data_IF_456909737982
#
_entry.id   IF_456909737982
#
_cell.length_a   1.000
_cell.length_b   1.000
_cell.length_c   1.000
_cell.angle_alpha   90.00
_cell.angle_beta   90.00
_cell.angle_gamma   90.00
#
_symmetry.space_group_name_H-M   'P 1'
#
loop_
_entity.id
_entity.type
_entity.pdbx_description
1 polymer ?
#
# COMPACT_ATOMS: atom_id res chain seq x y z
N UNK A 1 -18.84 -0.39 -12.85
CA UNK A 1 -17.72 0.34 -12.79
C UNK A 1 -17.85 1.52 -11.49
N UNK A 2 -18.34 2.48 -11.60
CA UNK A 2 -17.73 3.13 -10.48
C UNK A 2 -18.58 2.96 -9.09
N UNK A 3 -19.43 2.05 -9.22
CA UNK A 3 -19.58 1.40 -7.64
C UNK A 3 -18.69 0.50 -7.57
N UNK A 4 -18.29 -0.20 -8.09
CA UNK A 4 -17.40 -1.26 -7.41
C UNK A 4 -15.79 -0.17 -7.42
N UNK A 5 -16.13 1.25 -7.41
CA UNK A 5 -14.86 2.19 -7.22
C UNK A 5 -15.47 2.87 -5.96
N UNK A 6 -15.93 2.39 -5.55
CA UNK A 6 -16.80 3.32 -4.36
C UNK A 6 -17.46 4.70 -4.39
N UNK A 7 -17.84 5.08 -5.92
CA UNK A 7 -18.24 6.10 -6.10
C UNK A 7 -19.32 6.04 -7.25
N UNK A 8 -20.09 7.45 -7.29
CA UNK A 8 -21.71 7.22 -7.75
C UNK A 8 -21.12 8.51 -9.24
N UNK A 9 -20.24 9.41 -9.02
CA UNK A 9 -20.24 10.43 -9.41
C UNK A 9 -18.38 10.21 -10.19
N UNK A 10 -18.73 10.41 -11.40
CA UNK A 10 -17.69 10.04 -12.50
C UNK A 10 -16.47 11.03 -11.95
N UNK A 11 -17.10 12.49 -12.05
CA UNK A 11 -16.19 13.99 -12.03
C UNK A 11 -16.27 13.82 -10.37
N UNK A 12 -16.85 13.82 -9.02
CA UNK A 12 -16.27 13.08 -8.30
C UNK A 12 -14.81 12.49 -7.99
N UNK A 13 -15.20 11.20 -8.40
CA UNK A 13 -14.19 10.43 -8.70
C UNK A 13 -12.91 10.84 -9.53
N UNK A 14 -13.18 11.49 -10.62
CA UNK A 14 -11.67 12.04 -11.46
C UNK A 14 -11.05 12.83 -10.41
N UNK A 15 -11.81 13.51 -9.72
CA UNK A 15 -11.07 14.67 -8.93
C UNK A 15 -10.24 14.21 -7.76
N UNK A 16 -11.11 13.19 -7.30
CA UNK A 16 -10.34 13.01 -6.13
C UNK A 16 -8.88 11.95 -6.18
N UNK A 17 -9.23 11.46 -7.70
CA UNK A 17 -7.95 10.72 -7.81
C UNK A 17 -6.88 11.29 -8.01
N UNK A 18 -6.75 12.54 -8.76
CA UNK A 18 -6.13 13.74 -9.73
C UNK A 18 -5.56 14.45 -7.65
N UNK A 19 -6.34 14.64 -7.29
CA UNK A 19 -6.04 15.21 -5.80
C UNK A 19 -5.04 13.94 -5.44
N UNK A 20 -5.40 12.88 -5.17
CA UNK A 20 -4.94 12.31 -4.59
C UNK A 20 -3.02 11.94 -5.12
N UNK A 21 -3.05 11.47 -6.58
CA UNK A 21 -1.68 11.76 -7.27
C UNK A 21 -0.83 13.09 -7.22
N UNK A 22 -1.92 14.35 -7.19
CA UNK A 22 -1.00 15.34 -6.58
C UNK A 22 -0.26 15.38 -5.19
N UNK A 23 -1.09 14.91 -4.25
CA UNK A 23 -0.80 15.00 -3.29
C UNK A 23 0.42 13.79 -2.97
N UNK A 24 0.20 12.72 -3.69
CA UNK A 24 1.43 11.90 -3.77
C UNK A 24 2.86 12.29 -4.25
N UNK A 25 2.42 13.16 -5.05
CA UNK A 25 4.06 14.13 -5.46
C UNK A 25 4.80 15.07 -4.64
N UNK A 26 4.16 15.30 -3.83
CA UNK A 26 4.53 16.27 -2.44
C UNK A 26 5.19 15.22 -1.38
N UNK A 27 4.61 14.00 -1.70
CA UNK A 27 5.56 13.18 -0.55
C UNK A 27 6.88 12.19 -1.12
N UNK A 28 7.84 12.76 -0.76
CA UNK A 28 8.76 12.07 -0.47
C UNK A 28 9.07 10.32 -0.45
N UNK A 29 7.45 9.75 0.28
CA UNK A 29 7.29 8.60 1.12
C UNK A 29 6.91 7.47 0.06
N UNK A 30 6.14 7.51 -1.27
CA UNK A 30 5.24 6.69 -2.17
C UNK A 30 5.82 7.39 -3.53
N UNK A 31 6.47 6.62 -4.43
CA UNK A 31 6.47 6.74 -6.18
C UNK A 31 5.00 5.86 -6.31
N UNK A 32 3.83 6.38 -7.01
CA UNK A 32 2.87 5.89 -7.75
C UNK A 32 3.39 6.18 -9.17
N UNK A 33 3.59 4.91 -10.25
CA UNK A 33 3.45 5.06 -11.37
C UNK A 33 2.17 4.29 -12.16
N UNK A 34 1.28 4.83 -13.41
CA UNK A 34 0.69 4.40 -14.01
C UNK A 34 1.07 4.11 -15.51
N UNK A 35 0.76 2.52 -15.74
CA UNK A 35 0.78 3.03 -17.88
C UNK A 35 -0.20 2.07 -18.18
N UNK A 36 -0.71 2.52 -18.94
CA UNK A 36 -1.86 1.50 -20.59
C UNK A 36 -0.61 1.38 -21.38
N UNK A 37 -0.62 0.29 -21.62
CA UNK A 37 -0.09 -0.21 -22.75
C UNK A 37 -0.86 -1.04 -23.88
N UNK A 38 -1.37 -0.55 -25.26
CA UNK A 38 -2.57 -0.90 -25.88
C UNK A 38 -1.66 -0.99 -27.77
N UNK A 39 -2.02 -2.15 -28.15
CA UNK A 39 -1.52 -2.99 -29.56
C UNK A 39 -2.37 -1.62 -30.60
N UNK A 40 -2.84 -1.07 -30.25
CA UNK A 40 -3.47 -0.08 -31.10
C UNK A 40 -3.34 1.63 -30.94
N UNK A 41 -3.34 2.70 -31.82
CA UNK A 41 -3.29 3.87 -31.24
C UNK A 41 -4.39 4.38 -31.01
N UNK A 42 -4.49 5.04 -29.43
CA UNK A 42 -5.89 5.62 -29.17
C UNK A 42 -5.80 6.94 -29.39
N UNK A 43 -7.48 7.27 -29.06
CA UNK A 43 -8.17 8.52 -30.00
C UNK A 43 -6.93 9.83 -28.88
N UNK A 44 -6.96 10.84 -29.38
CA UNK A 44 -6.28 12.14 -28.30
C UNK A 44 -7.07 12.68 -26.99
N UNK A 45 -8.22 12.54 -27.50
CA UNK A 45 -9.88 12.63 -26.16
C UNK A 45 -9.02 12.02 -25.07
N UNK A 46 -8.66 10.66 -25.57
CA UNK A 46 -8.44 9.68 -23.97
C UNK A 46 -6.68 9.42 -23.73
N UNK A 47 -6.16 10.18 -24.61
CA UNK A 47 -4.73 10.61 -24.12
C UNK A 47 -4.67 11.64 -23.24
N UNK A 48 -5.61 12.54 -23.67
CA UNK A 48 -5.52 14.03 -22.75
C UNK A 48 -6.15 13.86 -21.35
N UNK A 49 -7.14 12.40 -21.15
CA UNK A 49 -7.85 12.29 -20.13
C UNK A 49 -6.35 12.10 -19.31
N UNK A 50 -6.10 10.31 -19.65
CA UNK A 50 -4.63 9.38 -19.00
C UNK A 50 -3.62 10.39 -18.55
N UNK A 51 -3.03 11.60 -19.22
CA UNK A 51 -2.00 12.74 -19.16
C UNK A 51 -2.55 13.13 -17.54
N UNK A 52 -4.04 13.53 -17.37
CA UNK A 52 -4.65 14.00 -15.86
C UNK A 52 -4.37 12.97 -15.13
N UNK A 53 -3.79 11.80 -15.25
CA UNK A 53 -3.71 10.82 -14.24
C UNK A 53 -2.54 10.56 -13.97
N UNK A 54 -1.42 11.37 -14.90
CA UNK A 54 -0.34 11.06 -14.97
C UNK A 54 0.06 9.28 -15.78
N UNK A 55 -0.50 8.99 -16.36
CA UNK A 55 -0.88 7.54 -16.64
C UNK A 55 0.27 7.71 -18.08
N UNK A 56 1.00 6.37 -18.07
CA UNK A 56 2.35 6.87 -19.18
C UNK A 56 1.24 5.91 -20.33
N UNK A 57 0.86 5.77 -21.88
CA UNK A 57 0.27 5.62 -22.85
C UNK A 57 1.22 5.14 -23.49
N UNK A 58 1.32 3.60 -24.02
CA UNK A 58 2.60 3.35 -24.61
C UNK A 58 2.23 2.16 -25.62
N UNK A 59 2.80 1.98 -26.89
CA UNK A 59 2.56 0.46 -27.87
C UNK A 59 3.00 -0.70 -27.00
N UNK A 60 2.30 -1.63 -26.91
CA UNK A 60 1.85 -2.83 -26.45
C UNK A 60 3.10 -3.72 -27.37
N UNK A 61 4.58 -3.95 -27.30
CA UNK A 61 4.99 -4.54 -28.25
C UNK A 61 5.92 -5.72 -27.42
N UNK A 62 6.16 -5.73 -26.05
CA UNK A 62 6.42 -7.60 -25.98
C UNK A 62 6.58 -7.46 -23.95
N UNK A 63 6.53 -8.62 -23.72
CA UNK A 63 6.68 -8.88 -22.15
C UNK A 63 7.99 -7.84 -21.70
N UNK A 64 9.22 -8.25 -22.47
CA UNK A 64 10.94 -7.57 -21.84
C UNK A 64 10.03 -5.64 -22.09
N UNK A 65 9.55 -5.53 -22.71
CA UNK A 65 8.73 -4.26 -22.50
C UNK A 65 8.12 -3.53 -21.27
N UNK A 66 7.06 -4.15 -20.69
CA UNK A 66 6.26 -4.26 -19.58
C UNK A 66 7.33 -4.71 -18.54
N UNK A 67 8.30 -5.51 -18.64
CA UNK A 67 9.58 -5.78 -17.63
C UNK A 67 9.67 -4.69 -17.25
N UNK A 68 10.92 -3.86 -18.00
CA UNK A 68 11.33 -2.99 -17.90
C UNK A 68 10.90 -1.49 -17.72
N UNK A 69 9.72 -1.03 -18.01
CA UNK A 69 8.73 -0.15 -17.30
C UNK A 69 8.55 -0.68 -16.07
N UNK A 70 8.63 -1.62 -15.73
CA UNK A 70 7.95 -1.98 -14.11
C UNK A 70 9.68 -1.65 -13.28
N UNK A 71 10.51 -2.43 -13.52
CA UNK A 71 11.71 -2.32 -13.24
C UNK A 71 12.38 -1.08 -13.15
N UNK A 72 12.45 0.25 -14.04
CA UNK A 72 12.56 1.24 -14.16
C UNK A 72 11.60 2.31 -12.40
N UNK A 73 10.27 1.83 -13.04
CA UNK A 73 9.33 2.61 -12.11
C UNK A 73 9.44 2.32 -10.65
N UNK A 74 10.64 1.08 -10.12
CA UNK A 74 10.21 0.43 -8.82
C UNK A 74 11.98 0.57 -8.73
N UNK A 75 13.38 1.59 -9.49
CA UNK A 75 14.17 1.28 -8.95
C UNK A 75 15.38 0.60 -8.74
N UNK A 76 14.83 -0.50 -9.96
CA UNK A 76 15.44 -1.81 -10.21
C UNK A 76 14.86 -3.25 -9.39
N UNK A 77 13.85 -2.93 -8.17
CA UNK A 77 13.39 -3.75 -7.03
C UNK A 77 12.81 -5.11 -7.51
N UNK A 78 11.81 -4.46 -8.83
CA UNK A 78 10.94 -5.49 -9.46
C UNK A 78 11.40 -5.64 -10.47
N UNK A 79 12.15 -6.73 -11.73
CA UNK A 79 12.70 -7.27 -12.50
C UNK A 79 12.06 -7.34 -13.48
N UNK A 80 11.13 -8.19 -13.20
CA UNK A 80 9.76 -9.24 -14.09
C UNK A 80 8.32 -9.66 -13.84
N UNK A 81 7.96 -8.96 -14.20
CA UNK A 81 6.58 -8.92 -14.35
C UNK A 81 5.05 -10.41 -15.10
N UNK A 82 5.60 -10.18 -16.27
CA UNK A 82 5.43 -11.35 -17.42
C UNK A 82 6.22 -12.33 -17.72
N UNK A 83 6.03 -13.07 -17.90
CA UNK A 83 7.16 -14.31 -18.39
C UNK A 83 7.02 -14.17 -20.33
N UNK A 84 5.47 -14.40 -20.40
CA UNK A 84 5.01 -13.98 -21.78
C UNK A 84 3.86 -12.84 -21.78
N UNK A 85 4.22 -12.48 -23.40
CA UNK A 85 2.71 -12.00 -23.47
C UNK A 85 2.14 -12.90 -24.78
N UNK A 86 0.96 -12.82 -24.72
CA UNK A 86 0.20 -13.43 -25.73
C UNK A 86 -0.47 -12.59 -26.59
N UNK A 87 0.61 -12.73 -27.97
CA UNK A 87 0.05 -12.24 -29.29
C UNK A 87 -1.23 -11.46 -29.67
N UNK A 88 -1.83 -11.95 -29.12
CA UNK A 88 -3.71 -11.48 -29.35
C UNK A 88 -3.83 -10.48 -27.93
N UNK A 89 -2.79 -10.04 -27.00
CA UNK A 89 -3.08 -9.19 -26.44
C UNK A 89 -3.55 -7.50 -26.45
N UNK A 90 -4.35 -6.84 -26.55
CA UNK A 90 -4.69 -5.85 -27.29
C UNK A 90 -4.86 -4.52 -26.26
N UNK A 91 -4.84 -4.86 -24.85
CA UNK A 91 -4.71 -3.82 -23.59
C UNK A 91 -3.83 -4.49 -21.96
N UNK A 92 -3.18 -3.76 -22.09
CA UNK A 92 -2.60 -4.01 -20.67
C UNK A 92 -2.90 -2.60 -19.67
N UNK A 93 -2.77 -2.92 -18.68
CA UNK A 93 -3.13 -1.90 -17.49
C UNK A 93 -1.52 -1.96 -16.31
N UNK A 94 -1.27 -1.52 -16.02
CA UNK A 94 -0.02 -1.68 -15.34
C UNK A 94 0.02 -0.42 -14.00
N UNK A 95 0.19 -0.81 -12.78
CA UNK A 95 0.63 -0.05 -11.77
C UNK A 95 1.55 -0.58 -10.92
N UNK A 96 2.37 0.60 -10.58
CA UNK A 96 3.50 0.24 -9.93
C UNK A 96 3.40 0.98 -8.66
N UNK A 97 3.85 0.38 -7.70
CA UNK A 97 3.95 1.73 -6.34
C UNK A 97 5.59 1.45 -5.74
N UNK A 98 6.34 2.19 -5.25
CA UNK A 98 7.08 2.07 -4.77
C UNK A 98 7.56 3.08 -3.23
N UNK A 99 7.35 2.45 -2.48
CA UNK A 99 7.49 3.05 -1.18
C UNK A 99 8.68 3.24 -0.14
N UNK A 100 8.95 4.44 0.30
CA UNK A 100 10.16 4.73 0.63
C UNK A 100 9.71 6.26 1.37
N UNK A 101 9.77 5.81 3.03
CA UNK A 101 9.97 6.61 3.91
C UNK A 101 10.98 6.64 4.91
N UNK A 102 11.20 7.74 5.72
CA UNK A 102 12.06 7.86 6.69
C UNK A 102 10.96 8.08 8.14
N UNK A 103 11.35 7.98 9.23
CA UNK A 103 10.72 7.77 10.32
C UNK A 103 11.17 8.89 10.65
N UNK A 104 9.72 9.50 11.44
CA UNK A 104 10.36 10.83 12.49
C UNK A 104 11.19 10.34 13.32
N UNK A 105 10.78 9.08 14.18
CA UNK A 105 11.52 8.71 15.26
C UNK A 105 12.37 7.45 14.79
N UNK A 106 13.51 7.21 14.37
CA UNK A 106 14.15 6.30 14.04
C UNK A 106 14.41 5.31 14.76
N UNK A 107 14.24 3.98 14.68
CA UNK A 107 14.77 2.80 15.53
C UNK A 107 16.28 2.57 15.70
N UNK A 108 16.68 2.64 16.94
CA UNK A 108 18.19 2.69 17.27
C UNK A 108 18.75 1.23 16.61
N UNK A 109 19.69 1.41 15.76
CA UNK A 109 20.54 0.42 15.07
C UNK A 109 21.14 -0.88 15.96
N UNK A 110 21.64 -0.47 17.47
CA UNK A 110 21.66 -1.24 18.15
C UNK A 110 20.92 -2.21 19.40
N UNK A 111 19.76 -1.52 19.32
CA UNK A 111 18.31 -2.04 19.43
C UNK A 111 17.62 -3.32 18.67
N UNK A 112 18.04 -3.17 17.33
CA UNK A 112 17.68 -4.46 16.60
C UNK A 112 18.18 -5.67 17.32
N UNK A 113 17.40 -6.54 17.08
CA UNK A 113 17.94 -7.84 17.94
C UNK A 113 16.81 -8.86 17.09
N UNK A 114 16.99 -10.39 17.07
CA UNK A 114 16.67 -11.65 16.87
C UNK A 114 15.75 -12.02 17.93
N UNK A 115 14.75 -12.52 16.84
CA UNK A 115 13.38 -12.75 17.67
C UNK A 115 12.75 -13.25 16.84
N UNK A 116 11.81 -14.81 17.28
CA UNK A 116 10.71 -15.18 16.81
C UNK A 116 9.71 -14.34 16.69
N UNK A 117 9.52 -14.82 15.44
CA UNK A 117 7.83 -14.05 14.35
C UNK A 117 7.04 -15.47 14.27
N UNK A 118 5.95 -15.27 14.19
CA UNK A 118 4.74 -16.80 14.51
C UNK A 118 3.75 -16.39 12.87
N UNK A 119 4.60 -17.32 12.25
CA UNK A 119 3.73 -17.01 10.73
C UNK A 119 2.02 -17.83 11.29
N UNK A 120 0.97 -16.95 9.75
CA UNK A 120 0.18 -17.88 9.69
C UNK A 120 -0.28 -19.07 9.78
N UNK A 121 -0.77 -19.77 10.60
CA UNK A 121 -0.99 -21.35 10.27
C UNK A 121 0.39 -22.44 10.57
N UNK A 122 1.12 -21.57 10.99
CA UNK A 122 2.43 -22.87 11.86
C UNK A 122 2.70 -21.92 13.40
N UNK A 123 1.60 -22.01 14.12
CA UNK A 123 1.85 -21.49 16.02
C UNK A 123 2.98 -22.70 16.47
N UNK A 124 2.95 -23.64 15.80
CA UNK A 124 4.32 -24.55 16.87
C UNK A 124 5.59 -23.82 16.19
N UNK A 125 5.91 -23.11 14.57
CA UNK A 125 7.00 -22.82 14.08
C UNK A 125 7.14 -21.11 13.96
N UNK A 126 7.96 -21.00 15.14
CA UNK A 126 8.89 -19.50 14.26
C UNK A 126 9.11 -19.42 13.62
N UNK A 127 9.82 -18.21 12.99
CA UNK A 127 11.23 -17.64 12.05
C UNK A 127 11.87 -16.79 12.94
N UNK A 128 13.26 -16.90 12.86
CA UNK A 128 13.80 -15.73 13.21
C UNK A 128 13.85 -14.70 12.50
N UNK A 129 13.38 -13.66 12.95
CA UNK A 129 13.44 -12.13 12.30
C UNK A 129 14.39 -11.28 13.54
N UNK A 130 14.84 -10.17 12.15
CA UNK A 130 15.16 -8.94 12.79
C UNK A 130 13.99 -8.28 13.39
N UNK A 131 14.31 -8.09 14.64
CA UNK A 131 12.91 -7.26 15.47
C UNK A 131 13.49 -5.81 15.96
N UNK A 132 13.51 -4.84 15.29
CA UNK A 132 13.80 -3.64 15.58
C UNK A 132 12.95 -3.05 17.05
N UNK A 133 13.41 -2.59 18.06
CA UNK A 133 12.96 -1.75 19.05
C UNK A 133 13.15 -0.34 19.43
N UNK A 134 12.51 0.49 19.67
CA UNK A 134 11.97 1.88 20.26
C UNK A 134 11.25 2.08 21.25
N UNK A 135 11.59 2.91 22.07
CA UNK A 135 10.99 3.46 23.52
C UNK A 135 10.60 4.70 23.17
N UNK A 136 9.26 5.45 22.87
CA UNK A 136 9.14 6.45 22.06
C UNK A 136 7.69 7.00 22.39
N UNK A 137 6.77 8.08 22.35
CA UNK A 137 6.05 8.51 21.89
C UNK A 137 4.89 8.23 20.72
N UNK A 138 4.65 7.20 20.64
CA UNK A 138 3.13 7.41 19.71
C UNK A 138 1.69 7.43 20.25
N UNK A 139 0.93 7.74 18.59
CA UNK A 139 -0.73 7.50 19.03
C UNK A 139 -0.94 6.15 19.20
N UNK A 140 -1.27 5.69 19.91
CA UNK A 140 -1.15 3.86 20.50
C UNK A 140 -2.89 3.93 20.97
N UNK A 141 -3.38 2.84 21.05
CA UNK A 141 -4.51 2.19 21.50
C UNK A 141 -4.44 0.99 21.64
N UNK A 142 -5.18 0.08 23.17
CA UNK A 142 -5.23 -1.40 22.75
C UNK A 142 -6.40 -1.66 23.72
N UNK A 143 -6.82 -3.21 23.49
CA UNK A 143 -8.35 -3.15 24.18
C UNK A 143 -7.88 -4.74 23.65
N UNK A 144 -8.74 -5.86 24.39
CA UNK A 144 -8.91 -6.95 24.30
C UNK A 144 -8.82 -7.71 23.04
N UNK A 145 -8.89 -7.23 22.10
CA UNK A 145 -8.88 -7.06 20.66
C UNK A 145 -7.94 -7.49 20.09
N UNK A 146 -7.30 -5.90 19.71
CA UNK A 146 -5.88 -5.83 19.34
C UNK A 146 -5.24 -4.74 19.91
N UNK A 147 -3.64 -4.24 18.97
CA UNK A 147 -3.02 -3.25 19.84
C UNK A 147 -3.21 -2.30 18.14
N UNK A 148 -2.94 -1.29 18.19
CA UNK A 148 -2.75 -0.63 17.05
C UNK A 148 -1.77 0.60 17.66
N UNK A 149 -0.75 1.03 16.77
CA UNK A 149 0.23 2.01 16.80
C UNK A 149 -0.12 2.73 15.77
N UNK A 150 0.76 4.14 15.43
CA UNK A 150 0.75 5.13 14.57
C UNK A 150 2.08 5.86 14.49
N UNK A 151 2.77 5.05 13.71
CA UNK A 151 4.74 5.63 13.36
C UNK A 151 4.23 6.82 12.04
N UNK A 152 4.60 8.22 12.50
CA UNK A 152 4.55 9.04 11.23
C UNK A 152 6.18 8.90 10.80
N UNK A 153 5.92 9.57 9.76
CA UNK A 153 7.33 9.53 8.69
C UNK A 153 7.64 11.46 8.70
N UNK A 154 8.87 11.45 8.32
CA UNK A 154 9.27 12.68 8.19
C UNK A 154 9.28 13.81 6.92
N UNK A 155 8.61 15.06 7.45
CA UNK A 155 8.23 15.58 6.37
C UNK A 155 7.15 15.65 6.11
N UNK A 156 6.11 14.64 5.92
CA UNK A 156 4.95 14.67 5.54
C UNK A 156 3.79 14.19 6.59
N UNK A 157 2.57 14.39 5.88
CA UNK A 157 0.99 14.00 6.60
C UNK A 157 1.51 12.29 6.58
N UNK A 158 1.76 12.03 6.24
CA UNK A 158 2.26 10.29 6.15
C UNK A 158 2.37 9.43 7.29
N UNK A 159 1.86 8.51 7.76
CA UNK A 159 1.71 7.41 8.31
C UNK A 159 1.92 6.08 8.51
N UNK A 160 2.64 5.48 9.31
CA UNK A 160 2.28 3.68 9.18
C UNK A 160 1.56 3.83 10.04
N UNK A 161 0.28 2.60 9.95
CA UNK A 161 -0.97 2.26 11.32
C UNK A 161 -0.43 0.52 11.10
N UNK A 162 0.07 -0.10 12.12
CA UNK A 162 0.44 -0.93 12.42
C UNK A 162 -1.18 -1.80 13.21
N UNK A 163 -1.96 -2.43 12.89
CA UNK A 163 -2.69 -3.08 13.75
C UNK A 163 -2.09 -4.56 13.57
N UNK A 164 -2.46 -4.70 15.35
CA UNK A 164 -2.33 -6.23 15.27
C UNK A 164 -3.36 -6.90 16.26
N UNK A 165 -3.88 -7.61 16.11
CA UNK A 165 -5.08 -8.61 16.42
C UNK A 165 -4.56 -9.19 17.60
N UNK A 166 -5.08 -9.86 19.03
CA UNK A 166 -4.63 -10.66 20.17
C UNK A 166 -4.35 -11.74 19.29
N UNK A 167 -3.62 -12.40 20.36
CA UNK A 167 -3.08 -14.17 20.12
C UNK A 167 -4.43 -15.05 18.94
N UNK A 168 -5.38 -15.10 19.91
CA UNK A 168 -6.46 -15.55 19.61
C UNK A 168 -7.49 -15.43 18.62
N UNK A 169 -6.73 -14.32 18.10
CA UNK A 169 -7.93 -13.90 16.65
C UNK A 169 -6.96 -13.88 15.59
N UNK A 170 -7.89 -14.87 14.65
CA UNK A 170 -7.38 -15.13 13.18
C UNK A 170 -7.35 -14.21 12.81
N UNK A 171 -6.28 -13.40 11.82
CA UNK A 171 -6.14 -12.09 11.39
C UNK A 171 -6.87 -12.32 9.96
N UNK A 172 -7.53 -13.40 9.40
CA UNK A 172 -8.41 -13.00 8.24
C UNK A 172 -10.03 -13.09 8.69
N UNK A 173 -10.42 -13.14 9.76
CA UNK A 173 -11.53 -13.00 10.59
C UNK A 173 -11.34 -11.67 11.14
N UNK A 174 -10.42 -11.18 11.77
CA UNK A 174 -10.27 -9.57 11.81
C UNK A 174 -10.60 -8.29 10.78
N UNK A 175 -10.16 -9.01 9.49
CA UNK A 175 -10.04 -8.28 8.34
C UNK A 175 -11.29 -8.39 7.73
N UNK A 176 -12.32 -9.40 8.06
CA UNK A 176 -14.07 -9.40 7.48
C UNK A 176 -14.38 -8.41 8.04
N UNK A 177 -14.42 -8.63 9.50
CA UNK A 177 -14.83 -7.50 10.44
C UNK A 177 -14.38 -6.14 10.14
N UNK A 178 -13.29 -5.69 9.94
CA UNK A 178 -12.76 -4.34 9.74
C UNK A 178 -13.15 -3.54 8.11
N UNK A 179 -14.33 -2.81 8.35
CA UNK A 179 -14.99 -1.85 7.92
C UNK A 179 -14.21 -0.67 7.63
N UNK A 180 -14.76 0.55 7.18
CA UNK A 180 -14.03 1.98 7.20
C UNK A 180 -14.98 2.49 8.68
N UNK A 181 -16.13 1.77 9.19
CA UNK A 181 -16.22 2.72 10.54
C UNK A 181 -15.58 2.41 11.38
N UNK A 182 -15.10 1.00 11.90
CA UNK A 182 -14.57 0.52 12.48
C UNK A 182 -12.92 0.89 12.84
N UNK A 183 -12.50 1.17 11.12
CA UNK A 183 -10.93 1.64 11.23
C UNK A 183 -11.17 3.09 11.71
N UNK A 184 -11.96 3.64 11.25
CA UNK A 184 -12.09 5.16 12.24
C UNK A 184 -12.41 5.43 13.39
N UNK A 185 -12.87 4.38 14.34
CA UNK A 185 -13.42 3.81 15.66
C UNK A 185 -12.11 3.97 16.16
N UNK A 186 -11.29 3.25 15.64
CA UNK A 186 -9.80 2.90 16.14
C UNK A 186 -8.94 4.10 16.02
N UNK A 187 -8.77 4.51 14.72
CA UNK A 187 -7.78 5.61 15.02
C UNK A 187 -8.29 6.89 15.70
N UNK A 188 -9.59 6.94 15.59
CA UNK A 188 -10.16 8.20 17.11
C UNK A 188 -10.08 7.90 18.42
N UNK A 189 -9.76 6.74 18.82
CA UNK A 189 -9.34 6.37 20.11
C UNK A 189 -7.71 6.17 20.90
N UNK A 190 -6.98 6.39 19.26
CA UNK A 190 -5.46 6.49 20.00
C UNK A 190 -5.24 7.71 20.72
N UNK A 191 -4.47 7.60 21.60
CA UNK A 191 -3.90 8.71 22.67
C UNK A 191 -2.19 9.15 22.14
N UNK A 192 -1.49 9.62 22.61
CA UNK A 192 -0.15 9.93 22.28
C UNK A 192 0.43 9.53 23.62
N UNK A 193 1.18 7.84 23.62
CA UNK A 193 1.09 7.50 25.13
C UNK A 193 2.58 6.58 24.77
N UNK A 194 3.87 6.56 25.91
CA UNK A 194 4.48 6.17 25.99
C UNK A 194 4.45 4.62 25.05
N UNK A 195 5.23 4.20 24.11
CA UNK A 195 5.15 2.79 24.12
C UNK A 195 6.92 2.26 23.77
N UNK A 196 6.57 1.02 24.62
CA UNK A 196 8.15 0.30 23.81
C UNK A 196 7.54 -0.54 23.10
N UNK A 197 7.83 -0.37 21.61
CA UNK A 197 7.44 -0.95 20.54
C UNK A 197 8.48 -2.00 19.48
N UNK A 198 8.18 -2.82 19.24
CA UNK A 198 9.23 -3.78 18.46
C UNK A 198 8.47 -4.27 17.08
N UNK A 199 9.32 -3.86 16.06
CA UNK A 199 8.25 -4.10 14.49
C UNK A 199 9.33 -4.88 14.06
N UNK A 200 9.08 -6.16 13.29
CA UNK A 200 10.28 -6.90 12.42
C UNK A 200 10.27 -6.23 11.36
N UNK A 201 11.67 -5.71 10.88
CA UNK A 201 12.37 -5.49 9.66
C UNK A 201 11.42 -6.28 8.71
N UNK A 202 11.25 -6.07 7.58
CA UNK A 202 10.55 -6.73 6.31
C UNK A 202 10.54 -6.42 4.95
N UNK A 203 11.17 -6.94 4.24
CA UNK A 203 10.44 -6.70 2.53
C UNK A 203 9.71 -7.05 2.18
N UNK A 204 8.61 -6.45 1.15
CA UNK A 204 7.75 -6.85 0.56
C UNK A 204 7.81 -6.98 -0.82
N UNK A 205 7.84 -7.71 -1.57
CA UNK A 205 7.70 -7.57 -3.27
C UNK A 205 6.51 -8.46 -3.60
N UNK A 206 5.26 -7.54 -3.69
CA UNK A 206 4.03 -7.95 -4.35
C UNK A 206 3.61 -8.11 -5.20
N UNK A 207 3.12 -9.03 -5.79
CA UNK A 207 2.11 -9.11 -7.26
C UNK A 207 1.49 -9.71 -7.72
N UNK A 208 0.60 -8.60 -8.07
CA UNK A 208 -1.24 -9.09 -8.36
C UNK A 208 -1.71 -9.02 -9.66
N UNK A 209 -2.44 -9.97 -10.33
CA UNK A 209 -2.98 -9.97 -11.45
C UNK A 209 -4.42 -9.30 -10.48
N UNK A 210 -5.20 -8.10 -10.77
CA UNK A 210 -6.32 -7.16 -10.46
C UNK A 210 -7.45 -8.21 -11.20
N UNK A 211 -7.57 -8.56 -12.41
CA UNK A 211 -8.95 -9.20 -12.96
C UNK A 211 -9.92 -9.94 -11.91
N UNK A 212 -9.92 -11.08 -11.57
CA UNK A 212 -10.26 -11.84 -11.14
C UNK A 212 -11.29 -10.83 -9.51
N UNK A 213 -10.19 -9.99 -8.85
CA UNK A 213 -10.84 -8.97 -7.95
C UNK A 213 -11.87 -7.94 -8.43
N UNK A 214 -11.63 -7.19 -9.31
CA UNK A 214 -12.15 -6.10 -9.94
C UNK A 214 -13.33 -7.10 -11.06
N UNK A 215 -13.48 -7.70 -11.27
CA UNK A 215 -14.56 -8.89 -11.54
C UNK A 215 -15.36 -9.08 -10.32
N UNK A 216 -15.43 -9.61 -9.27
CA UNK A 216 -15.18 -10.01 -8.16
C UNK A 216 -16.40 -8.60 -7.22
N UNK A 217 -15.88 -7.67 -7.55
CA UNK A 217 -16.50 -6.17 -6.82
C UNK A 217 -17.17 -5.32 -8.17
N UNK A 218 -17.49 -6.21 -9.21
CA UNK A 218 -18.49 -6.00 -10.13
C UNK A 218 -18.28 -5.39 -11.22
N UNK A 219 -17.02 -5.11 -11.51
CA UNK A 219 -16.03 -4.32 -12.79
C UNK A 219 -16.15 -6.00 -13.92
N UNK A 220 -17.39 -6.28 -14.32
CA UNK A 220 -17.00 -7.68 -15.06
C UNK A 220 -16.99 -7.20 -16.32
N UNK A 221 -17.53 -6.15 -17.04
CA UNK A 221 -17.63 -5.68 -18.72
C UNK A 221 -16.63 -5.13 -19.46
N UNK A 222 -15.76 -4.40 -18.73
CA UNK A 222 -14.70 -3.84 -19.21
C UNK A 222 -13.46 -5.43 -19.29
N UNK A 223 -13.89 -6.81 -19.20
CA UNK A 223 -12.40 -7.45 -19.21
C UNK A 223 -13.42 -8.97 -20.44
N UNK A 224 -15.20 -8.02 -20.39
CA UNK A 224 -15.53 -9.06 -21.28
C UNK A 224 -15.60 -8.79 -22.93
N UNK A 225 -15.10 -9.63 -23.78
CA UNK A 225 -14.65 -9.41 -24.79
C UNK A 225 -15.78 -9.25 -25.95
N UNK A 226 -17.00 -9.10 -25.47
CA UNK A 226 -18.68 -9.21 -26.35
C UNK A 226 -18.96 -7.81 -26.00
N UNK A 227 -18.75 -7.51 -24.84
CA UNK A 227 -19.44 -6.37 -24.23
C UNK A 227 -18.78 -5.09 -23.55
N UNK A 228 -17.36 -5.54 -24.00
CA UNK A 228 -16.68 -4.17 -23.53
C UNK A 228 -16.67 -3.33 -24.19
N UNK A 229 -17.05 -2.03 -23.83
CA UNK A 229 -17.21 -0.14 -24.42
C UNK A 229 -15.99 0.48 -24.38
N UNK A 230 -15.03 0.37 -25.18
CA UNK A 230 -13.73 1.22 -24.74
C UNK A 230 -13.79 2.02 -26.58
N UNK A 231 -14.68 2.59 -26.83
CA UNK A 231 -15.65 3.01 -27.75
C UNK A 231 -14.90 4.88 -28.20
N UNK A 232 -14.35 5.31 -26.41
CA UNK A 232 -13.56 6.48 -26.22
C UNK A 232 -12.64 6.12 -26.36
N UNK A 233 -11.84 5.48 -26.33
CA UNK A 233 -10.41 5.18 -26.69
C UNK A 233 -9.71 4.50 -28.32
N UNK A 234 -11.37 4.06 -28.86
CA UNK A 234 -11.03 3.85 -30.56
C UNK A 234 -12.29 3.89 -30.67
N UNK A 235 -12.32 3.73 -32.06
CA UNK A 235 -13.72 4.12 -33.10
C UNK A 235 -14.17 2.51 -33.10
N UNK A 236 -13.70 1.46 -32.97
CA UNK A 236 -14.01 0.51 -33.06
C UNK A 236 -14.33 -0.60 -31.80
N UNK A 237 -15.44 -1.05 -31.41
CA UNK A 237 -15.86 -1.62 -30.20
C UNK A 237 -15.38 -2.97 -30.12
N UNK A 238 -13.44 -3.34 -30.49
CA UNK A 238 -12.93 -4.85 -30.91
C UNK A 238 -12.03 -5.02 -29.51
N UNK A 239 -12.21 -3.97 -28.65
CA UNK A 239 -11.13 -3.76 -27.16
C UNK A 239 -11.82 -4.54 -26.25
N UNK A 240 -10.78 -4.88 -25.47
CA UNK A 240 -11.43 -5.06 -23.82
C UNK A 240 -9.88 -5.21 -23.04
N UNK A 241 -10.19 -4.61 -21.97
CA UNK A 241 -8.79 -4.89 -20.74
C UNK A 241 -8.09 -6.73 -20.23
N UNK A 242 -7.10 -7.07 -21.35
CA UNK A 242 -6.90 -8.50 -21.15
C UNK A 242 -6.27 -8.47 -19.64
N UNK A 243 -5.44 -7.84 -19.19
CA UNK A 243 -4.78 -7.83 -18.46
C UNK A 243 -4.70 -6.50 -17.17
N UNK A 244 -4.79 -6.49 -16.04
CA UNK A 244 -4.74 -5.66 -15.09
C UNK A 244 -3.41 -6.13 -14.18
N UNK A 245 -2.47 -5.19 -13.85
CA UNK A 245 -1.16 -5.35 -13.18
C UNK A 245 -1.03 -4.59 -12.03
N UNK A 246 -1.01 -5.19 -10.71
CA UNK A 246 -0.41 -4.39 -9.48
C UNK A 246 0.85 -4.98 -9.30
N UNK A 247 2.15 -3.92 -8.60
CA UNK A 247 3.16 -4.49 -8.40
C UNK A 247 3.49 -3.27 -7.25
N UNK A 248 3.88 -3.87 -6.28
CA UNK A 248 4.12 -3.31 -5.24
C UNK A 248 5.55 -3.36 -4.72
N UNK A 249 6.26 -2.70 -4.25
CA UNK A 249 7.39 -2.75 -3.86
C UNK A 249 7.43 -2.00 -1.83
N UNK A 250 7.46 -2.59 -1.09
CA UNK A 250 7.85 -2.00 0.53
C UNK A 250 8.86 -2.36 0.95
N UNK A 251 9.63 -1.75 1.45
CA UNK A 251 10.53 -1.87 2.63
C UNK A 251 10.56 -1.24 4.03
N UNK A 252 10.47 -1.85 5.38
CA UNK A 252 10.85 -1.64 6.35
C UNK A 252 12.03 -1.73 7.26
N UNK A 253 12.89 -0.53 7.66
CA UNK A 253 13.71 -0.92 8.52
C UNK A 253 13.67 0.15 9.05
N UNK A 254 15.28 0.57 10.19
CA UNK A 254 15.06 1.01 11.10
C UNK A 254 14.97 2.64 11.10
N UNK A 255 15.44 2.99 9.64
CA UNK A 255 15.66 4.19 9.23
C UNK A 255 14.04 4.63 8.89
N UNK A 256 13.01 3.57 8.27
CA UNK A 256 12.38 3.64 7.52
C UNK A 256 12.52 3.18 6.24
N UNK A 257 12.75 4.14 4.90
CA UNK A 257 13.06 3.46 3.98
C UNK A 257 14.29 3.92 3.13
N UNK A 258 15.04 5.24 4.23
CA UNK A 258 16.46 6.21 3.76
C UNK A 258 16.48 6.85 4.26
N UNK A 259 17.83 7.15 4.54
CA UNK A 259 18.31 7.92 5.76
C UNK A 259 18.37 9.80 5.70
N UNK A 260 18.43 10.05 6.96
CA UNK A 260 19.43 11.01 7.50
C UNK A 260 18.72 11.19 9.11
N UNK A 261 20.51 11.48 9.61
CA UNK A 261 20.77 11.59 11.27
C UNK A 261 19.67 12.86 11.60
N UNK A 262 18.96 12.49 12.56
CA UNK A 262 18.26 13.32 13.97
C UNK A 262 18.87 12.46 14.92
N UNK A 263 18.74 13.93 15.78
CA UNK A 263 19.44 13.48 17.28
C UNK A 263 17.97 14.19 18.24
N UNK A 264 17.68 13.43 19.00
CA UNK A 264 16.69 13.54 19.92
C UNK A 264 17.07 14.40 21.49
N UNK A 265 16.41 14.86 22.20
CA UNK A 265 16.68 15.36 23.66
C UNK A 265 15.39 14.80 24.06
N UNK A 266 15.64 14.29 25.10
CA UNK A 266 14.50 13.45 26.11
C UNK A 266 14.28 14.93 27.40
N UNK A 267 13.31 15.54 27.65
CA UNK A 267 12.61 15.69 28.37
C UNK A 267 12.04 14.65 29.72
N UNK A 268 12.16 14.45 30.91
CA UNK A 268 11.53 13.81 31.83
C UNK A 268 10.78 14.31 32.93
N UNK A 269 9.70 14.22 32.72
CA UNK A 269 8.33 14.70 33.87
C UNK A 269 8.54 14.20 35.47
N UNK A 270 8.12 14.52 36.39
CA UNK A 270 8.45 14.22 37.92
C UNK A 270 7.32 13.23 38.26
N UNK A 271 6.09 12.31 37.36
CA UNK A 271 5.40 11.51 37.63
C UNK A 271 5.82 10.11 36.64
N UNK A 272 5.61 8.66 37.00
CA UNK A 272 5.48 7.98 36.82
C UNK A 272 4.84 7.59 34.98
N UNK A 273 5.35 7.76 34.00
CA UNK A 273 4.09 7.55 33.28
C UNK A 273 3.72 6.14 32.92
N UNK A 274 2.79 5.94 32.94
CA UNK A 274 1.42 4.48 32.17
C UNK A 274 2.66 4.07 30.82
N UNK A 275 3.19 2.90 30.40
CA UNK A 275 4.02 2.63 29.87
C UNK A 275 3.47 1.30 29.13
N UNK A 276 3.24 1.29 27.83
CA UNK A 276 2.72 0.52 26.73
C UNK A 276 3.69 -0.81 26.14
N UNK A 277 3.14 -1.94 25.90
CA UNK A 277 4.25 -2.51 25.00
C UNK A 277 3.60 -3.06 24.45
N UNK A 278 3.90 -3.20 22.71
CA UNK A 278 3.78 -3.88 21.63
C UNK A 278 4.85 -4.58 21.18
N UNK A 279 4.44 -6.00 20.87
CA UNK A 279 5.72 -6.59 19.89
C UNK A 279 4.84 -7.34 18.67
N UNK A 280 5.19 -6.62 17.91
CA UNK A 280 4.96 -7.12 16.69
C UNK A 280 5.30 -8.11 16.24
N UNK A 281 5.34 -9.71 16.97
CA UNK A 281 5.70 -11.48 16.76
C UNK A 281 4.80 -11.79 16.12
N UNK A 282 3.67 -11.86 15.09
CA UNK A 282 2.45 -12.38 14.63
C UNK A 282 1.82 -11.95 13.46
N UNK A 283 0.75 -12.10 12.77
CA UNK A 283 0.20 -11.83 11.45
C UNK A 283 -0.01 -10.61 11.68
N UNK A 284 -0.13 -9.44 11.25
CA UNK A 284 -0.38 -7.98 11.53
C UNK A 284 -1.04 -7.57 10.29
N UNK A 285 -1.96 -6.26 10.08
CA UNK A 285 -1.52 -5.27 9.05
C UNK A 285 -1.13 -4.22 9.10
N UNK A 286 -0.35 -3.72 8.09
CA UNK A 286 0.36 -2.91 7.81
C UNK A 286 -0.03 -1.48 6.45
N UNK A 287 -0.47 -0.17 7.06
CA UNK A 287 -1.23 0.58 6.05
C UNK A 287 -0.43 1.94 6.29
N UNK A 288 -0.44 2.51 5.12
CA UNK A 288 -0.19 3.64 5.04
C UNK A 288 -1.64 4.79 5.00
N UNK A 289 -1.19 6.14 5.78
CA UNK A 289 -2.42 6.56 5.94
C UNK A 289 -1.67 8.15 5.79
N UNK A 290 -2.40 8.91 4.70
CA UNK A 290 -1.91 9.97 4.53
C UNK A 290 -3.10 11.40 5.23
N UNK A 291 -2.87 11.94 6.20
CA UNK A 291 -3.56 13.00 6.97
C UNK A 291 -4.19 13.95 5.96
N UNK A 292 -3.88 14.40 4.95
CA UNK A 292 -4.35 15.95 3.77
C UNK A 292 -5.18 15.22 3.09
N UNK A 293 -5.59 13.83 3.16
CA UNK A 293 -6.49 13.54 2.20
C UNK A 293 -8.07 13.66 3.00
N UNK A 294 -9.35 13.58 2.19
CA UNK A 294 -10.66 13.32 3.07
C UNK A 294 -10.39 11.97 3.28
N UNK A 295 -11.18 12.11 5.14
CA UNK A 295 -11.37 10.83 6.05
C UNK A 295 -11.32 9.36 5.07
N UNK A 296 -12.23 9.35 4.30
CA UNK A 296 -12.35 8.14 3.58
C UNK A 296 -11.91 7.84 2.54
N UNK A 297 -10.58 8.14 2.00
CA UNK A 297 -9.35 8.25 1.17
C UNK A 297 -7.76 8.39 1.87
N UNK A 298 -7.72 8.81 3.13
CA UNK A 298 -6.60 8.67 4.05
C UNK A 298 -5.94 7.43 3.73
N UNK A 299 -6.42 6.25 3.74
CA UNK A 299 -5.54 4.99 3.54
C UNK A 299 -5.07 4.70 1.81
N UNK A 300 -4.16 4.78 1.84
CA UNK A 300 -3.50 5.02 0.64
C UNK A 300 -2.52 3.66 0.27
N UNK A 301 -2.80 2.79 1.16
CA UNK A 301 -1.73 1.54 0.98
C UNK A 301 -2.29 0.67 2.00
N UNK A 302 -2.55 -0.29 1.84
CA UNK A 302 -3.19 -2.12 2.78
C UNK A 302 -2.07 -2.85 2.50
N UNK A 303 -1.73 -3.36 3.55
CA UNK A 303 -1.14 -5.22 3.25
C UNK A 303 -1.64 -5.54 4.70
N UNK A 304 -1.53 -7.21 4.78
CA UNK A 304 -1.75 -8.05 5.32
C UNK A 304 -0.37 -9.00 5.68
N UNK A 305 0.45 -8.94 6.51
CA UNK A 305 2.10 -9.46 6.71
C UNK A 305 1.38 -10.90 7.62
N UNK A 306 1.63 -11.85 6.68
CA UNK A 306 0.96 -13.24 7.13
C UNK A 306 2.39 -14.14 7.32
N UNK A 307 3.30 -13.60 6.86
CA UNK A 307 4.44 -14.74 7.02
C UNK A 307 6.02 -14.04 6.72
N UNK A 308 7.01 -13.75 7.21
CA UNK A 308 8.38 -13.23 7.01
C UNK A 308 8.99 -14.05 7.10
#
# INVERSE_FOLDING_TARGET
MLLALGNKDLEELNKINIDILKASKEFTTIEIANAIMTAFTPKDNFLNVASKYESTVEDLKSAAQVNNWCNLKTHGKIAKILEELDPNTVMILLNAIYFKGTWQKEFPQNATSTKAFYNLNEESKSVKIDMMSIKERFNYYEDKELQIVELPYTKDSMSAIIILPNKDTNINDFIKELDDEKLQKLLKRMYNEIVNLELPKFELEFSSLLNDVLIKMGMDEPFNQVTADFTGMKDLNDIYIEIVIQKTYLKVDEKGTEAADVTSVVINTKSIPIEFSMTVDRPFLFMLRNKNLPQNYEMVFMSKIEHL
#
